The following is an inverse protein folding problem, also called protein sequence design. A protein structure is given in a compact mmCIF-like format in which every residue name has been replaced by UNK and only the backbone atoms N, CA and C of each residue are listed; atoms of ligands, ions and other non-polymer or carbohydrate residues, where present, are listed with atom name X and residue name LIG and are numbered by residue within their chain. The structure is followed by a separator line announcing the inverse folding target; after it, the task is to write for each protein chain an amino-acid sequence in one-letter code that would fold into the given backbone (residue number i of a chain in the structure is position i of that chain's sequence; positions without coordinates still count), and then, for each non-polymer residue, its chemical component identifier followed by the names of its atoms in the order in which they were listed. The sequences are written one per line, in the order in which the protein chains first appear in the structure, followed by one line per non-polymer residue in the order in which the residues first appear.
data_IF_650536677517
#
_entry.id   IF_650536677517
#
_cell.length_a   1.000
_cell.length_b   1.000
_cell.length_c   1.000
_cell.angle_alpha   90.00
_cell.angle_beta   90.00
_cell.angle_gamma   90.00
#
_symmetry.space_group_name_H-M   'P 1'
#
loop_
_entity.id
_entity.type
_entity.pdbx_description
1 polymer ?
#
# COMPACT_ATOMS: atom_id res chain seq x y z
N UNK A 1 9.30 -7.52 13.74
CA UNK A 1 8.88 -6.75 12.28
C UNK A 1 7.12 -6.63 11.88
N UNK A 2 6.97 -5.17 11.79
CA UNK A 2 5.71 -4.80 11.44
C UNK A 2 4.94 -5.60 10.77
N UNK A 3 3.68 -6.30 11.70
CA UNK A 3 3.02 -6.90 10.65
C UNK A 3 2.01 -5.73 9.34
N UNK A 4 1.95 -6.22 8.41
CA UNK A 4 1.16 -5.79 7.11
C UNK A 4 0.05 -4.96 7.85
N UNK A 5 -0.86 -4.20 7.30
CA UNK A 5 -1.89 -3.64 7.42
C UNK A 5 -2.81 -4.38 6.27
N UNK A 6 -3.25 -5.52 7.01
CA UNK A 6 -4.06 -6.56 6.22
C UNK A 6 -5.52 -6.00 5.89
N UNK A 7 -5.78 -4.85 5.60
CA UNK A 7 -6.91 -4.31 5.61
C UNK A 7 -6.64 -2.40 4.60
N UNK A 8 -5.81 -2.28 4.35
CA UNK A 8 -5.54 -0.91 3.28
C UNK A 8 -6.25 -0.83 2.21
N UNK A 9 -6.91 0.43 1.82
CA UNK A 9 -7.35 0.54 0.16
C UNK A 9 -6.17 1.02 -0.68
N UNK A 10 -5.21 1.70 -0.37
CA UNK A 10 -3.81 2.23 -0.77
C UNK A 10 -2.93 2.14 0.10
N UNK A 11 -1.53 1.96 -1.09
CA UNK A 11 -0.23 1.71 -0.53
C UNK A 11 0.59 2.81 -1.14
N UNK A 12 1.72 2.83 -0.60
CA UNK A 12 2.59 3.64 -1.37
C UNK A 12 3.61 2.64 -2.24
N UNK A 13 3.97 2.72 -2.98
CA UNK A 13 5.11 1.81 -4.29
C UNK A 13 6.18 1.11 -3.03
N UNK A 14 6.79 2.13 -1.96
CA UNK A 14 7.79 2.33 -1.21
C UNK A 14 7.48 1.49 -0.13
N UNK A 15 5.99 1.24 0.26
CA UNK A 15 5.39 0.28 1.21
C UNK A 15 5.52 -1.23 0.37
N UNK A 16 5.17 -1.21 -0.90
CA UNK A 16 5.34 -2.63 -1.56
C UNK A 16 7.07 -3.26 -1.78
N UNK A 17 7.65 -2.29 -1.65
CA UNK A 17 9.05 -2.95 -2.29
C UNK A 17 9.64 -3.67 -0.69
N UNK A 18 9.04 -3.30 0.15
CA UNK A 18 9.52 -3.91 1.35
C UNK A 18 8.81 -5.43 1.11
N UNK A 19 8.03 -5.98 1.06
CA UNK A 19 7.45 -7.38 0.75
C UNK A 19 8.47 -8.05 -0.07
N UNK A 20 9.76 -8.21 -0.25
CA UNK A 20 10.49 -9.03 -1.07
C UNK A 20 10.67 -10.18 -1.15
N UNK A 21 10.36 -10.80 -0.32
CA UNK A 21 11.18 -12.37 -0.09
C UNK A 21 10.57 -13.16 -0.30
N UNK A 22 10.81 -14.52 -0.22
CA UNK A 22 9.60 -16.00 -0.12
C UNK A 22 8.92 -15.97 0.77
N UNK A 23 8.99 -15.55 2.04
CA UNK A 23 7.90 -15.77 2.80
C UNK A 23 7.06 -14.49 3.51
N UNK A 24 7.24 -13.74 2.10
CA UNK A 24 6.63 -12.18 2.16
C UNK A 24 6.48 -11.54 1.11
N UNK A 25 5.91 -11.43 0.13
CA UNK A 25 6.02 -11.17 -1.37
C UNK A 25 4.75 -10.95 -1.39
N UNK A 26 4.73 -9.07 -2.14
CA UNK A 26 3.78 -8.22 -2.90
C UNK A 26 4.65 -8.02 -4.18
N UNK A 27 3.28 -7.87 -5.10
CA UNK A 27 4.09 -7.35 -6.33
C UNK A 27 2.94 -6.39 -7.15
N UNK A 28 2.95 -5.45 -8.20
CA UNK A 28 2.28 -4.32 -8.50
C UNK A 28 1.13 -4.95 -10.05
N UNK A 29 0.39 -5.09 -10.69
CA UNK A 29 -0.34 -5.12 -12.00
C UNK A 29 -1.04 -4.12 -11.91
N UNK A 30 -0.46 -3.13 -12.68
CA UNK A 30 -0.60 -1.48 -13.24
C UNK A 30 -1.07 -0.76 -11.68
N UNK A 31 -2.71 -0.46 -11.09
CA UNK A 31 -3.17 0.12 -9.92
C UNK A 31 -3.05 -0.84 -8.78
N UNK A 32 -2.99 -2.44 -9.38
CA UNK A 32 -3.81 -3.08 -8.48
C UNK A 32 -2.20 -3.82 -7.37
N UNK A 33 -2.77 -3.95 -5.99
CA UNK A 33 -1.34 -4.16 -5.40
C UNK A 33 -1.85 -6.06 -4.70
N UNK A 34 -0.71 -6.92 -4.72
CA UNK A 34 -1.30 -8.52 -4.38
C UNK A 34 -0.17 -8.98 -3.74
N UNK A 35 -0.72 -9.41 -3.03
CA UNK A 35 -0.14 -10.65 -1.68
C UNK A 35 0.12 -12.07 -2.17
N UNK A 36 0.98 -12.36 -2.36
CA UNK A 36 1.00 -13.79 -3.53
C UNK A 36 1.79 -14.79 -1.99
N UNK A 37 1.85 -14.35 -0.70
CA UNK A 37 2.55 -14.77 0.26
C UNK A 37 1.79 -16.21 1.00
N UNK A 38 1.10 -16.03 0.90
CA UNK A 38 0.13 -17.70 0.87
C UNK A 38 0.25 -18.61 -0.20
N UNK A 39 0.03 -17.90 -1.55
CA UNK A 39 0.33 -18.89 -2.40
C UNK A 39 1.28 -19.63 -2.68
N UNK A 40 2.76 -18.80 -2.21
CA UNK A 40 3.84 -19.27 -1.98
C UNK A 40 4.00 -20.29 -0.98
N UNK A 41 3.46 -20.30 0.06
CA UNK A 41 3.75 -21.25 1.18
C UNK A 41 2.93 -22.48 0.84
N UNK A 42 1.51 -22.63 0.07
CA UNK A 42 0.86 -23.35 -0.24
C UNK A 42 1.79 -24.63 -1.18
N UNK A 43 3.23 -24.50 -1.96
CA UNK A 43 3.76 -24.97 -2.79
C UNK A 43 5.34 -24.78 -2.41
N UNK A 44 5.68 -24.71 -0.95
CA UNK A 44 6.83 -24.86 -0.41
C UNK A 44 7.26 -26.42 -0.51
N UNK A 45 6.43 -27.25 -0.88
CA UNK A 45 6.41 -28.80 -1.11
C UNK A 45 7.10 -29.30 -2.42
N UNK A 46 6.52 -28.39 -3.48
CA UNK A 46 6.17 -28.31 -4.88
C UNK A 46 7.10 -27.16 -5.31
N UNK A 47 8.16 -26.84 -5.26
CA UNK A 47 9.05 -25.41 -5.66
C UNK A 47 9.54 -25.74 -7.05
N UNK A 48 9.05 -25.17 -8.20
CA UNK A 48 9.97 -24.86 -9.13
C UNK A 48 10.30 -23.58 -9.41
N UNK A 49 11.07 -23.39 -11.10
CA UNK A 49 11.86 -22.46 -11.53
C UNK A 49 10.79 -21.11 -11.77
N UNK A 50 9.58 -21.67 -12.26
CA UNK A 50 8.44 -20.29 -11.91
C UNK A 50 8.47 -19.55 -10.53
N UNK A 51 8.30 -20.45 -9.64
CA UNK A 51 8.37 -19.63 -8.46
C UNK A 51 9.53 -18.81 -8.15
N UNK A 52 10.66 -19.15 -8.33
CA UNK A 52 12.11 -18.76 -8.15
C UNK A 52 12.22 -17.17 -8.92
N UNK A 53 11.66 -17.78 -10.12
CA UNK A 53 11.18 -16.21 -11.06
C UNK A 53 10.38 -15.36 -10.66
N UNK A 54 9.04 -16.06 -9.88
CA UNK A 54 8.27 -15.02 -9.08
C UNK A 54 8.83 -13.90 -8.23
N UNK A 55 9.64 -15.13 -7.09
CA UNK A 55 10.39 -14.44 -6.21
C UNK A 55 11.41 -13.69 -7.04
N UNK A 56 12.07 -13.92 -7.48
CA UNK A 56 13.03 -12.42 -8.19
C UNK A 56 12.32 -10.96 -8.56
N UNK A 57 10.97 -11.22 -8.59
CA UNK A 57 10.57 -10.55 -8.97
C UNK A 57 9.05 -9.75 -7.80
N UNK A 58 9.55 -10.09 -6.55
CA UNK A 58 9.13 -9.91 -5.46
C UNK A 58 9.23 -8.03 -5.05
N UNK A 59 8.07 -7.40 -4.60
CA UNK A 59 8.27 -6.11 -4.40
C UNK A 59 8.69 -5.56 -5.96
N UNK A 60 8.13 -5.73 -6.99
CA UNK A 60 8.08 -4.96 -7.74
C UNK A 60 7.35 -4.83 -9.32
N UNK A 61 6.57 -4.15 -9.88
CA UNK A 61 5.56 -3.46 -10.65
C UNK A 61 5.88 -4.58 -12.17
N UNK A 62 4.77 -5.30 -11.98
CA UNK A 62 4.79 -6.27 -13.28
C UNK A 62 3.98 -5.92 -14.55
N UNK A 63 3.46 -4.68 -13.93
CA UNK A 63 2.06 -4.24 -15.31
C UNK A 63 2.80 -4.25 -16.96
N UNK A 64 3.84 -4.53 -17.37
CA UNK A 64 4.85 -4.28 -18.69
C UNK A 64 4.77 -5.91 -19.20
N UNK A 65 4.35 -7.13 -18.61
CA UNK A 65 3.77 -8.53 -18.80
C UNK A 65 2.22 -8.38 -19.06
N UNK A 66 1.68 -7.40 -18.87
CA UNK A 66 0.53 -7.37 -18.65
C UNK A 66 -0.21 -6.36 -20.05
N UNK A 67 -0.94 -6.65 -21.11
CA UNK A 67 -2.13 -5.89 -21.77
C UNK A 67 -3.12 -4.94 -20.39
N UNK A 68 -3.64 -3.88 -21.36
CA UNK A 68 -4.52 -2.95 -20.11
C UNK A 68 -6.33 -3.54 -19.78
N UNK A 69 -6.63 -4.72 -20.53
CA UNK A 69 -7.11 -5.69 -20.24
C UNK A 69 -6.70 -6.83 -19.02
N UNK A 70 -5.63 -6.74 -18.21
CA UNK A 70 -5.24 -7.39 -17.43
C UNK A 70 -5.06 -8.85 -18.32
N UNK A 71 -4.78 -9.40 -19.47
CA UNK A 71 -4.41 -10.37 -20.00
C UNK A 71 -3.08 -9.99 -20.00
N UNK A 72 -1.95 -11.40 -19.48
CA UNK A 72 -0.72 -11.56 -19.88
C UNK A 72 -0.30 -11.68 -21.44
N UNK A 73 0.68 -11.04 -21.81
CA UNK A 73 1.38 -10.49 -22.73
C UNK A 73 1.95 -11.98 -23.35
N UNK A 74 1.88 -12.19 -24.40
CA UNK A 74 2.60 -13.18 -25.43
C UNK A 74 3.40 -13.13 -26.16
N UNK A 75 4.20 -13.88 -26.62
CA UNK A 75 5.31 -13.87 -27.91
C UNK A 75 5.27 -15.01 -28.86
N UNK A 76 5.50 -15.54 -29.89
CA UNK A 76 5.70 -16.27 -30.31
C UNK A 76 7.53 -17.05 -29.99
N UNK A 77 7.36 -18.26 -29.23
CA UNK A 77 8.76 -18.30 -29.39
C UNK A 77 9.29 -19.33 -30.68
N UNK A 78 10.51 -18.53 -30.80
CA UNK A 78 11.68 -18.88 -32.29
C UNK A 78 12.03 -20.09 -32.04
N UNK A 79 12.00 -21.15 -30.98
CA UNK A 79 11.96 -22.57 -31.26
C UNK A 79 11.16 -23.58 -31.68
N UNK A 80 10.27 -22.63 -30.87
CA UNK A 80 8.60 -23.76 -30.94
C UNK A 80 7.84 -23.20 -32.25
N UNK A 81 7.79 -22.20 -32.27
CA UNK A 81 6.51 -21.49 -33.24
C UNK A 81 5.53 -21.67 -32.46
N UNK A 82 5.39 -21.65 -31.49
CA UNK A 82 3.98 -21.76 -30.28
C UNK A 82 4.18 -20.36 -29.54
N UNK A 83 3.06 -20.34 -29.16
CA UNK A 83 2.70 -18.15 -28.29
C UNK A 83 3.10 -19.10 -27.23
N UNK A 84 4.03 -18.14 -26.51
CA UNK A 84 3.99 -18.22 -24.72
C UNK A 84 3.94 -16.95 -23.92
N UNK A 85 3.17 -16.97 -22.91
CA UNK A 85 3.28 -15.74 -22.16
C UNK A 85 4.75 -15.45 -21.60
N UNK A 86 5.15 -13.94 -21.81
CA UNK A 86 6.06 -13.28 -21.50
C UNK A 86 6.33 -13.71 -19.83
N UNK A 87 5.33 -13.73 -18.66
CA UNK A 87 5.75 -14.25 -17.48
C UNK A 87 5.28 -15.32 -16.93
N UNK A 88 5.89 -16.37 -17.31
CA UNK A 88 5.38 -18.08 -17.11
C UNK A 88 4.80 -18.16 -15.86
N UNK A 89 5.05 -17.37 -14.68
CA UNK A 89 4.76 -17.32 -13.02
C UNK A 89 2.86 -17.30 -13.54
N UNK A 90 2.63 -16.36 -14.08
CA UNK A 90 1.07 -16.48 -14.05
C UNK A 90 0.43 -17.43 -14.62
N UNK A 91 1.40 -18.27 -15.25
CA UNK A 91 0.32 -19.97 -15.55
C UNK A 91 0.30 -20.57 -14.43
N UNK A 92 1.23 -20.47 -13.14
CA UNK A 92 0.82 -21.52 -12.24
C UNK A 92 -0.31 -21.38 -11.39
N UNK A 93 -1.51 -22.27 -11.77
CA UNK A 93 -3.12 -22.77 -11.07
C UNK A 93 -2.64 -22.30 -10.13
N UNK A 94 -3.67 -21.41 -9.36
CA UNK A 94 -3.84 -21.00 -8.02
C UNK A 94 -4.67 -22.13 -7.48
N UNK A 95 -3.91 -23.37 -7.41
CA UNK A 95 -4.11 -24.50 -6.69
C UNK A 95 -3.81 -23.64 -4.92
N UNK A 96 -4.04 -23.05 -4.59
CA UNK A 96 -4.61 -22.90 -3.43
C UNK A 96 -5.44 -22.94 -2.40
N UNK A 97 -5.71 -23.50 -1.18
CA UNK A 97 -7.00 -23.74 -0.37
C UNK A 97 -8.35 -23.02 -0.06
N UNK A 98 -7.24 -21.42 -0.53
CA UNK A 98 -7.80 -20.52 0.04
C UNK A 98 -7.90 -19.57 -1.60
N UNK A 99 -7.43 -20.29 -2.93
CA UNK A 99 -8.39 -19.57 -4.29
C UNK A 99 -9.89 -19.72 -4.13
N UNK A 100 -10.49 -18.74 -4.50
CA UNK A 100 -12.35 -18.27 -4.72
C UNK A 100 -12.11 -18.72 -5.79
N UNK A 101 -11.43 -18.93 -6.80
CA UNK A 101 -12.19 -18.68 -8.14
C UNK A 101 -11.31 -19.91 -8.67
N UNK A 102 -11.97 -21.12 -8.44
CA UNK A 102 -11.29 -22.23 -9.68
C UNK A 102 -11.07 -22.18 -10.72
N UNK A 103 -9.58 -22.08 -11.28
CA UNK A 103 -8.76 -21.99 -12.31
C UNK A 103 -9.01 -20.85 -13.20
N UNK A 104 -9.04 -19.53 -12.33
CA UNK A 104 -8.51 -18.36 -12.56
C UNK A 104 -6.98 -18.65 -12.51
N UNK A 105 -5.95 -17.32 -13.29
CA UNK A 105 -4.80 -17.17 -12.74
C UNK A 105 -4.85 -16.06 -11.37
N UNK A 106 -3.76 -16.45 -10.76
CA UNK A 106 -3.71 -15.56 -9.33
C UNK A 106 -3.82 -14.21 -9.18
N UNK A 107 -3.29 -13.30 -10.82
CA UNK A 107 -3.83 -11.83 -11.09
C UNK A 107 -5.17 -11.81 -11.04
N UNK A 108 -6.03 -12.44 -11.43
CA UNK A 108 -7.68 -12.71 -11.50
C UNK A 108 -8.11 -13.20 -10.16
N UNK A 109 -7.93 -13.42 -8.87
CA UNK A 109 -8.05 -14.13 -7.86
C UNK A 109 -8.32 -13.04 -6.62
N UNK A 110 -9.28 -12.43 -6.42
CA UNK A 110 -10.14 -11.33 -5.46
C UNK A 110 -9.12 -12.03 -4.11
N UNK A 111 -8.88 -12.88 -3.42
CA UNK A 111 -7.92 -13.45 -2.64
C UNK A 111 -6.86 -12.83 -2.52
N UNK A 112 -6.30 -12.86 -3.54
CA UNK A 112 -4.32 -12.00 -3.72
C UNK A 112 -4.74 -10.68 -3.35
N UNK A 113 -5.67 -10.27 -4.08
CA UNK A 113 -5.73 -8.53 -4.37
C UNK A 113 -5.89 -7.96 -2.94
N UNK A 114 -5.01 -7.27 -2.58
CA UNK A 114 -5.17 -6.72 -1.12
C UNK A 114 -5.40 -4.79 -1.28
N UNK A 115 -5.26 -4.13 -2.16
CA UNK A 115 -5.60 -2.99 -2.55
C UNK A 115 -5.24 -2.50 -3.71
N UNK A 116 -4.29 -0.44 -4.14
CA UNK A 116 -4.05 -0.60 -4.77
C UNK A 116 -2.92 0.70 -4.62
N UNK A 117 -2.22 0.69 -5.43
CA UNK A 117 -0.97 1.59 -5.31
C UNK A 117 -1.58 3.41 -5.42
N UNK A 118 -1.57 4.40 -4.73
CA UNK A 118 -1.54 5.32 -4.45
C UNK A 118 -1.02 6.09 -6.11
N UNK A 119 -1.94 6.93 -6.51
CA UNK A 119 -1.93 7.53 -8.07
C UNK A 119 -0.73 9.00 -7.81
N UNK A 120 -0.75 9.52 -6.61
CA UNK A 120 0.34 10.30 -5.91
C UNK A 120 0.58 10.51 -4.48
N UNK A 121 1.75 10.28 -3.87
CA UNK A 121 2.20 9.91 -2.87
C UNK A 121 2.25 11.50 -1.91
N UNK A 122 1.96 11.76 -1.17
CA UNK A 122 2.34 13.33 -0.42
C UNK A 122 2.78 13.11 1.05
N UNK A 123 3.92 14.45 1.08
CA UNK A 123 4.11 14.30 2.12
C UNK A 123 3.51 15.54 3.28
N UNK A 124 3.39 14.96 4.70
CA UNK A 124 2.96 16.02 5.84
C UNK A 124 3.63 15.91 6.85
N UNK A 125 3.64 16.58 8.15
CA UNK A 125 3.85 16.75 9.11
C UNK A 125 2.79 16.60 10.09
N UNK A 126 3.26 15.36 11.23
CA UNK A 126 2.50 15.21 12.38
C UNK A 126 3.48 15.75 13.69
N UNK A 127 2.94 16.04 14.31
CA UNK A 127 3.38 17.49 15.05
C UNK A 127 3.34 17.09 16.72
N UNK A 128 3.51 16.02 17.48
CA UNK A 128 3.16 15.54 18.69
C UNK A 128 3.47 17.01 19.68
N UNK A 129 1.94 17.65 20.58
CA UNK A 129 2.43 18.30 21.09
C UNK A 129 3.11 18.86 22.50
N UNK A 130 2.55 17.00 23.13
CA UNK A 130 3.25 16.72 24.61
C UNK A 130 4.81 17.02 24.50
N UNK A 131 5.47 15.99 23.42
CA UNK A 131 6.90 15.66 22.99
C UNK A 131 7.43 17.33 22.07
N UNK A 132 6.98 17.73 21.66
CA UNK A 132 7.31 18.48 20.78
C UNK A 132 8.26 18.34 19.46
N UNK A 133 7.64 16.82 19.02
CA UNK A 133 8.88 16.16 17.91
C UNK A 133 7.56 16.11 17.00
N UNK A 134 8.72 16.40 16.12
CA UNK A 134 7.95 16.66 14.54
C UNK A 134 8.46 15.19 13.72
N UNK A 135 7.24 14.96 13.27
CA UNK A 135 7.43 13.32 12.28
C UNK A 135 6.97 13.53 10.82
N UNK A 136 7.96 13.47 10.27
CA UNK A 136 7.59 13.83 8.44
C UNK A 136 6.67 12.18 8.00
N UNK A 137 5.90 12.14 7.18
CA UNK A 137 5.65 11.14 6.95
C UNK A 137 4.75 11.22 4.85
N UNK A 138 5.24 9.89 4.74
CA UNK A 138 4.73 9.91 3.17
C UNK A 138 3.27 9.55 3.36
N UNK A 139 2.21 9.66 2.36
CA UNK A 139 1.23 9.21 3.04
C UNK A 139 0.27 8.95 1.37
N UNK A 140 -0.91 8.26 1.18
CA UNK A 140 -1.30 8.23 -0.06
C UNK A 140 -2.32 9.41 -0.71
N UNK A 141 -2.07 9.49 -1.44
CA UNK A 141 -3.75 11.20 -1.81
C UNK A 141 -4.62 10.72 -1.54
N UNK A 142 -4.97 9.24 -1.55
CA UNK A 142 -6.65 8.70 -1.62
C UNK A 142 -6.68 8.58 -0.09
N UNK A 143 -5.80 8.03 0.57
CA UNK A 143 -5.71 8.02 2.41
C UNK A 143 -6.82 8.57 2.96
N UNK A 144 -8.00 8.24 3.28
CA UNK A 144 -8.39 8.96 5.06
C UNK A 144 -7.63 9.31 5.99
N UNK A 145 -8.12 10.54 6.77
CA UNK A 145 -7.59 10.68 7.63
C UNK A 145 -7.60 9.53 9.38
N UNK A 146 -8.37 8.85 9.30
CA UNK A 146 -8.47 7.25 9.65
C UNK A 146 -7.09 6.21 9.05
N UNK A 147 -7.13 6.62 8.01
CA UNK A 147 -5.99 5.79 6.85
C UNK A 147 -4.58 6.20 7.39
N UNK A 148 -4.80 6.37 7.51
CA UNK A 148 -2.95 7.72 8.10
C UNK A 148 -3.01 7.68 9.61
N UNK A 149 -4.00 7.49 10.36
CA UNK A 149 -4.23 7.85 11.44
C UNK A 149 -3.07 5.73 11.94
N UNK A 150 -4.17 4.89 11.13
CA UNK A 150 -3.71 3.81 11.16
C UNK A 150 -2.03 3.42 10.96
N UNK A 151 -1.48 4.54 9.69
CA UNK A 151 -0.36 3.67 9.16
C UNK A 151 0.57 4.42 10.22
N UNK A 152 0.62 5.85 11.08
CA UNK A 152 1.57 6.17 12.06
C UNK A 152 1.31 5.48 12.58
N UNK A 153 0.09 5.00 13.65
CA UNK A 153 -0.01 4.03 14.99
C UNK A 153 1.41 2.94 14.59
N UNK A 154 1.54 2.16 13.80
CA UNK A 154 1.72 0.86 13.30
C UNK A 154 3.02 1.35 12.90
N UNK A 155 3.92 2.71 12.08
CA UNK A 155 5.24 2.67 11.91
C UNK A 155 5.78 3.76 13.51
N UNK A 156 4.95 4.39 13.89
CA UNK A 156 6.15 5.18 14.58
C UNK A 156 5.49 5.59 16.28
N UNK A 157 4.40 5.31 16.72
CA UNK A 157 4.15 5.64 17.57
C UNK A 157 2.52 4.39 18.29
N UNK A 158 2.75 3.13 18.61
CA UNK A 158 1.56 1.89 19.09
C UNK A 158 0.68 2.59 20.15
N UNK A 159 0.89 3.69 20.63
CA UNK A 159 0.04 4.04 21.62
C UNK A 159 -1.11 5.84 21.38
N UNK A 160 -0.18 5.91 19.54
CA UNK A 160 -1.68 6.86 19.15
C UNK A 160 -3.04 6.95 19.62
N UNK A 161 -3.32 6.00 19.71
CA UNK A 161 -4.92 5.86 19.83
C UNK A 161 -5.54 7.25 21.28
N UNK A 162 -4.06 7.20 22.33
CA UNK A 162 -4.88 8.01 23.21
C UNK A 162 -4.19 9.66 22.98
N UNK A 163 -4.60 9.94 21.77
CA UNK A 163 -4.38 11.47 20.90
C UNK A 163 -5.02 11.61 19.72
N UNK A 164 -5.71 13.16 20.15
CA UNK A 164 -6.15 13.88 19.34
C UNK A 164 -5.88 14.53 18.56
N UNK A 165 -6.41 14.61 17.11
CA UNK A 165 -6.05 14.82 15.42
C UNK A 165 -6.01 15.62 14.97
N UNK A 166 -5.73 17.35 15.61
CA UNK A 166 -6.20 18.66 14.98
C UNK A 166 -5.54 19.45 13.79
N UNK A 167 -5.81 20.13 12.92
CA UNK A 167 -5.49 20.53 12.03
C UNK A 167 -5.69 22.28 12.33
N UNK A 168 -4.62 22.99 12.02
CA UNK A 168 -4.64 24.85 12.23
C UNK A 168 -5.31 25.36 10.45
N UNK A 169 -6.27 25.80 10.57
CA UNK A 169 -6.59 27.08 9.39
C UNK A 169 -5.73 27.65 9.38
N UNK A 170 -5.50 28.25 7.42
CA UNK A 170 -4.28 29.06 7.13
C UNK A 170 -4.90 30.29 7.67
N UNK A 171 -3.80 30.75 8.41
CA UNK A 171 -4.26 32.10 9.67
C UNK A 171 -4.65 31.79 10.61
N UNK A 172 -4.22 30.58 11.41
CA UNK A 172 -3.79 30.30 13.10
C UNK A 172 -5.07 30.69 13.88
N UNK A 173 -6.38 30.90 13.29
CA UNK A 173 -7.60 31.45 14.33
C UNK A 173 -8.31 30.77 14.34
N UNK A 174 -8.38 28.98 13.88
CA UNK A 174 -8.74 28.16 14.56
C UNK A 174 -8.78 26.76 14.53
N UNK A 175 -8.53 26.43 15.55
CA UNK A 175 -8.18 24.66 15.69
C UNK A 175 -9.26 23.59 15.07
N UNK A 176 -9.80 23.41 14.23
CA UNK A 176 -10.37 22.52 14.04
C UNK A 176 -10.07 20.99 13.70
N UNK A 177 -11.18 20.51 14.17
CA UNK A 177 -11.07 18.88 14.26
C UNK A 177 -10.89 18.30 12.83
N UNK A 178 -10.65 16.88 12.60
CA UNK A 178 -10.37 16.31 11.68
C UNK A 178 -11.38 15.43 11.29
N UNK A 179 -12.32 15.46 10.20
CA UNK A 179 -13.08 14.27 9.73
C UNK A 179 -12.15 13.09 9.27
N UNK A 180 -12.30 12.18 10.50
CA UNK A 180 -11.81 10.97 10.00
C UNK A 180 -11.46 10.17 8.75
N UNK A 181 -13.15 10.06 8.53
CA UNK A 181 -13.50 9.85 7.19
C UNK A 181 -13.31 10.55 6.04
N UNK A 182 -12.56 11.54 6.04
CA UNK A 182 -12.60 12.70 4.52
C UNK A 182 -10.70 12.39 4.46
N UNK A 183 -10.46 12.75 3.55
CA UNK A 183 -9.40 12.43 2.84
C UNK A 183 -8.63 13.99 3.39
N UNK A 184 -7.10 14.05 3.20
CA UNK A 184 -6.16 15.22 3.35
C UNK A 184 -6.85 16.54 2.74
N UNK A 185 -7.34 16.55 1.30
CA UNK A 185 -8.14 17.49 0.52
C UNK A 185 -9.31 17.88 1.11
N UNK A 186 -9.95 16.94 1.18
CA UNK A 186 -11.78 17.37 2.16
C UNK A 186 -11.64 18.09 3.13
N UNK A 187 -10.55 17.71 4.21
CA UNK A 187 -10.18 18.21 5.36
C UNK A 187 -9.13 19.87 4.99
N UNK A 188 -9.08 20.42 4.08
CA UNK A 188 -8.52 21.64 3.82
C UNK A 188 -6.98 21.82 3.92
N UNK A 189 -6.05 20.56 3.88
CA UNK A 189 -4.81 20.39 3.96
C UNK A 189 -4.79 19.99 2.48
N UNK A 190 -4.50 21.34 1.70
CA UNK A 190 -4.23 21.08 0.61
C UNK A 190 -2.78 21.09 0.05
N UNK A 191 -2.01 20.68 -1.16
CA UNK A 191 -0.55 20.44 -1.27
C UNK A 191 -0.59 21.63 -2.97
N UNK A 192 -0.33 22.31 -2.63
CA UNK A 192 -0.17 23.86 -3.19
C UNK A 192 0.91 23.36 -4.33
N UNK A 193 0.95 22.30 -4.69
CA UNK A 193 2.35 21.96 -6.21
C UNK A 193 2.72 22.57 -6.78
N UNK A 194 2.00 23.78 -7.27
CA UNK A 194 2.00 24.75 -8.02
C UNK A 194 2.37 25.92 -7.89
N UNK A 195 2.55 26.22 -6.53
CA UNK A 195 3.01 27.29 -6.23
C UNK A 195 4.49 27.74 -6.45
N UNK A 196 4.51 29.04 -7.03
CA UNK A 196 5.91 29.41 -7.32
C UNK A 196 7.00 29.47 -5.39
N UNK A 197 6.13 29.53 -4.54
CA UNK A 197 6.71 29.48 -3.19
C UNK A 197 6.79 27.89 -2.88
N UNK A 198 8.24 27.80 -2.08
CA UNK A 198 8.10 26.37 -1.53
C UNK A 198 7.54 27.02 -0.13
N UNK A 199 6.41 25.98 0.19
CA UNK A 199 5.73 25.76 1.41
C UNK A 199 6.00 24.63 1.86
N UNK A 200 6.24 24.81 3.39
CA UNK A 200 6.09 23.30 4.05
C UNK A 200 5.16 22.95 3.89
N UNK A 201 4.94 21.47 4.17
CA UNK A 201 4.10 20.50 4.19
C UNK A 201 2.94 20.83 5.09
N UNK A 202 1.83 20.25 5.04
CA UNK A 202 0.60 20.38 5.59
C UNK A 202 0.79 19.79 7.00
N UNK A 203 0.66 20.19 8.07
CA UNK A 203 1.18 19.81 9.20
C UNK A 203 -0.74 19.47 10.29
N UNK A 204 -0.50 18.06 10.97
CA UNK A 204 -1.28 17.19 11.79
C UNK A 204 -0.73 17.30 13.10
N UNK A 205 -1.82 17.75 13.89
CA UNK A 205 -1.20 18.27 15.52
C UNK A 205 -1.95 17.28 15.94
N UNK A 206 -1.07 16.61 16.87
CA UNK A 206 -1.49 15.47 18.10
C UNK A 206 -1.34 15.76 19.03
N UNK A 207 -2.51 16.14 20.12
CA UNK A 207 -3.31 16.74 21.29
C UNK A 207 -3.24 15.25 22.02
N UNK A 208 -2.09 15.26 23.06
CA UNK A 208 -2.42 14.20 24.13
C UNK A 208 -3.90 14.20 24.53
N UNK A 209 -4.27 13.06 25.20
CA UNK A 209 -6.08 13.27 25.71
C UNK A 209 -5.32 11.97 26.76
N UNK A 210 -6.11 12.53 28.25
CA UNK A 210 -5.37 11.41 29.37
C UNK A 210 -6.51 10.69 29.36
N UNK A 211 -7.41 10.12 28.56
CA UNK A 211 -8.53 8.75 28.50
C UNK A 211 -7.36 7.99 28.98
N UNK A 212 -7.33 7.70 29.94
CA UNK A 212 -7.42 6.29 30.86
C UNK A 212 -8.63 5.06 30.20
N UNK A 213 -8.29 4.90 28.97
CA UNK A 213 -9.17 3.78 28.08
C UNK A 213 -8.86 2.99 27.08
N UNK A 214 -7.78 2.10 27.20
CA UNK A 214 -8.25 0.50 27.52
C UNK A 214 -6.64 -0.29 27.99
N UNK A 215 -6.54 -0.72 29.61
CA UNK A 215 -5.53 -2.27 29.91
C UNK A 215 -5.93 -3.14 28.81
#
# INVERSE_FOLDING_TARGET
MAQPIKNMRYYLKDEVVCHNKKNDIWVIIHTNVFDLTEMLKDRMDHWNRNLDYLVAHAGKDLTHFFHENGEPRTEISPNTGKPRVLFPPILEVAISEFSKTKGAMWSQDPFYHIGRVTTRPRVIRIINTLTGRTQIMTVCNEDSIYDIQQKYKQRYNHHAGSYEWRKFSNGGKTCSILDLNGTLDENGLIDEEDSTVELPPPSIWLYYTDDITIA
#
